data_IF_062164411206
#
_entry.id   IF_062164411206
#
_cell.length_a   1.000
_cell.length_b   1.000
_cell.length_c   1.000
_cell.angle_alpha   90.00
_cell.angle_beta   90.00
_cell.angle_gamma   90.00
#
_symmetry.space_group_name_H-M   'P 1'
#
loop_
_entity.id
_entity.type
_entity.pdbx_description
1 polymer ?
#
# COMPACT_ATOMS: atom_id res chain seq x y z
N UNK A 1 8.00 -18.12 -15.96
CA UNK A 1 8.29 -16.32 -15.89
C UNK A 1 8.47 -15.84 -14.28
N UNK A 2 9.57 -14.89 -14.66
CA UNK A 2 9.99 -14.16 -12.70
C UNK A 2 9.02 -13.22 -12.60
N UNK A 3 8.85 -12.62 -11.34
CA UNK A 3 7.77 -12.22 -10.63
C UNK A 3 8.35 -11.81 -9.30
N UNK A 4 8.26 -10.76 -8.80
CA UNK A 4 8.68 -9.65 -7.49
C UNK A 4 10.15 -9.07 -8.12
N UNK A 5 10.39 -8.25 -9.26
CA UNK A 5 11.32 -8.30 -9.68
C UNK A 5 11.15 -6.59 -9.55
N UNK A 6 12.55 -5.88 -9.26
CA UNK A 6 13.05 -4.57 -9.51
C UNK A 6 11.93 -3.87 -10.69
N UNK A 7 12.43 -4.30 -11.27
CA UNK A 7 11.38 -3.88 -12.63
C UNK A 7 9.88 -3.48 -12.37
N UNK A 8 9.46 -4.62 -11.79
CA UNK A 8 8.25 -4.70 -11.66
C UNK A 8 7.47 -3.50 -10.45
N UNK A 9 8.47 -3.28 -9.55
CA UNK A 9 8.05 -2.74 -8.98
C UNK A 9 8.33 -0.91 -9.42
N UNK A 10 9.25 -0.65 -10.25
CA UNK A 10 9.50 0.49 -10.88
C UNK A 10 8.04 0.49 -12.07
N UNK A 11 7.73 -0.26 -12.74
CA UNK A 11 6.45 -0.08 -13.55
C UNK A 11 5.65 0.33 -12.52
N UNK A 12 5.08 -0.24 -11.53
CA UNK A 12 4.27 0.35 -10.66
C UNK A 12 4.20 1.83 -10.43
N UNK A 13 5.44 2.51 -9.92
CA UNK A 13 5.23 3.58 -10.47
C UNK A 13 5.51 4.91 -11.14
N UNK A 14 6.48 3.98 -12.54
CA UNK A 14 6.47 5.11 -13.47
C UNK A 14 5.47 4.92 -14.41
N UNK A 15 4.22 3.88 -14.66
CA UNK A 15 3.91 4.07 -15.57
C UNK A 15 1.66 4.04 -15.61
N UNK A 16 1.26 4.43 -14.55
CA UNK A 16 0.26 4.70 -14.03
C UNK A 16 0.30 6.11 -13.28
N UNK A 17 -0.51 6.53 -13.57
CA UNK A 17 -1.04 8.70 -13.12
C UNK A 17 -2.13 8.56 -12.33
N UNK A 18 -2.78 7.45 -12.65
CA UNK A 18 -4.40 7.56 -12.10
C UNK A 18 -4.31 6.64 -10.83
N UNK A 19 -4.96 6.49 -9.47
CA UNK A 19 -5.04 5.69 -8.41
C UNK A 19 -5.69 4.67 -8.67
N UNK A 20 -6.32 4.47 -9.68
CA UNK A 20 -7.54 3.28 -9.75
C UNK A 20 -5.92 1.84 -10.79
N UNK A 21 -5.79 2.58 -11.59
CA UNK A 21 -4.76 2.17 -12.34
C UNK A 21 -3.28 1.52 -11.72
N UNK A 22 -2.58 2.33 -10.61
CA UNK A 22 -2.09 2.32 -9.60
C UNK A 22 -2.00 0.64 -8.74
N UNK A 23 -3.39 1.28 -8.39
CA UNK A 23 -3.56 -0.36 -7.04
C UNK A 23 -3.65 -1.49 -7.76
N UNK A 24 -4.30 -1.03 -9.04
CA UNK A 24 -5.35 -2.65 -9.59
C UNK A 24 -3.54 -3.47 -10.36
N UNK A 25 -2.74 -2.65 -10.53
CA UNK A 25 -1.46 -3.67 -11.13
C UNK A 25 -0.90 -3.62 -9.62
N UNK A 26 -0.25 -3.27 -8.76
CA UNK A 26 0.25 -3.35 -7.54
C UNK A 26 -0.56 -4.89 -6.77
N UNK A 27 -1.74 -4.67 -6.93
CA UNK A 27 -2.83 -5.73 -6.18
C UNK A 27 -2.89 -7.09 -6.95
N UNK A 28 -2.99 -6.68 -8.20
CA UNK A 28 -3.83 -7.47 -9.56
C UNK A 28 -2.46 -8.73 -10.01
N UNK A 29 -3.03 -9.91 -10.02
CA UNK A 29 -2.42 -10.86 -11.06
C UNK A 29 -0.81 -11.00 -10.14
N UNK A 30 0.38 -10.72 -11.23
CA UNK A 30 1.57 -10.74 -10.42
C UNK A 30 2.21 -9.00 -10.22
N UNK A 31 1.57 -8.45 -9.31
CA UNK A 31 1.78 -7.56 -8.99
C UNK A 31 2.21 -7.43 -7.61
N UNK A 32 3.10 -6.49 -6.75
CA UNK A 32 4.08 -6.62 -6.01
C UNK A 32 3.84 -6.95 -4.74
N UNK A 33 2.59 -6.73 -4.65
CA UNK A 33 1.51 -7.14 -3.33
C UNK A 33 1.72 -8.39 -3.43
N UNK A 34 1.00 -8.62 -4.36
CA UNK A 34 0.09 -10.37 -3.97
C UNK A 34 1.36 -11.15 -4.06
N UNK A 35 2.80 -10.99 -4.57
CA UNK A 35 3.79 -11.48 -5.05
C UNK A 35 4.94 -12.33 -3.39
N UNK A 36 4.66 -10.42 -3.01
CA UNK A 36 5.04 -10.54 -1.56
C UNK A 36 4.48 -11.27 -0.58
N UNK A 37 3.48 -11.35 -0.37
CA UNK A 37 2.63 -12.52 0.23
C UNK A 37 2.78 -13.78 -0.29
N UNK A 38 2.51 -14.22 -1.09
CA UNK A 38 2.92 -15.50 -1.95
C UNK A 38 4.72 -15.90 -1.82
N UNK A 39 5.17 -15.22 -1.65
CA UNK A 39 6.47 -15.45 -1.67
C UNK A 39 6.88 -16.02 -0.23
N UNK A 40 6.42 -15.68 0.82
CA UNK A 40 6.43 -15.94 2.28
C UNK A 40 5.38 -17.45 2.36
N UNK A 41 4.38 -17.20 1.34
CA UNK A 41 3.69 -18.85 1.23
C UNK A 41 3.03 -19.06 2.73
N UNK A 42 2.33 -19.88 2.70
CA UNK A 42 2.06 -20.89 4.12
C UNK A 42 1.09 -20.45 4.64
N UNK A 43 0.55 -20.70 5.66
CA UNK A 43 -0.61 -19.91 7.03
C UNK A 43 0.18 -19.38 8.16
N UNK A 44 0.26 -18.23 7.77
CA UNK A 44 -0.85 -17.31 7.37
C UNK A 44 -0.09 -16.44 6.01
N UNK A 45 1.28 -16.32 5.60
CA UNK A 45 1.42 -15.52 4.60
C UNK A 45 0.46 -15.73 3.16
N UNK A 46 0.13 -16.64 3.00
CA UNK A 46 -0.53 -17.22 1.81
C UNK A 46 -2.00 -16.90 1.72
N UNK A 47 -2.97 -16.41 2.84
CA UNK A 47 -3.97 -16.12 3.52
C UNK A 47 -4.22 -14.70 3.56
N UNK A 48 -5.27 -14.00 2.49
CA UNK A 48 -5.53 -12.77 2.33
C UNK A 48 -6.34 -12.26 3.68
N UNK A 49 -7.24 -13.13 4.44
CA UNK A 49 -7.64 -12.46 5.74
C UNK A 49 -7.03 -12.45 7.27
N UNK A 50 -5.81 -13.68 6.81
CA UNK A 50 -4.97 -13.97 8.16
C UNK A 50 -3.63 -13.55 7.96
N UNK A 51 -3.23 -12.98 6.51
CA UNK A 51 -1.72 -13.07 6.46
C UNK A 51 -0.93 -11.78 7.27
N UNK A 52 -2.07 -10.63 8.25
CA UNK A 52 -1.10 -9.83 9.13
C UNK A 52 -0.53 -10.64 10.43
N UNK A 53 -0.94 -11.99 10.63
CA UNK A 53 -0.66 -12.35 11.80
C UNK A 53 0.92 -13.37 11.26
N UNK A 54 1.65 -13.10 10.36
CA UNK A 54 2.59 -13.46 9.67
C UNK A 54 3.90 -11.94 9.84
N UNK A 55 5.08 -12.22 10.85
CA UNK A 55 5.83 -11.18 11.16
C UNK A 55 6.13 -10.62 10.09
N UNK A 56 6.82 -10.84 8.43
CA UNK A 56 7.26 -9.71 8.14
C UNK A 56 5.70 -8.99 6.87
N UNK A 57 4.17 -9.52 7.25
CA UNK A 57 3.30 -8.51 6.82
C UNK A 57 3.82 -7.32 7.06
N UNK A 58 4.70 -6.45 8.25
CA UNK A 58 4.28 -5.53 8.43
C UNK A 58 5.63 -4.47 7.47
N UNK A 59 6.49 -4.96 7.33
CA UNK A 59 7.88 -5.34 6.86
C UNK A 59 7.44 -4.95 4.99
N UNK A 60 6.69 -5.82 4.16
CA UNK A 60 6.29 -6.15 3.03
C UNK A 60 5.08 -4.82 3.16
N UNK A 61 4.23 -4.42 3.94
CA UNK A 61 3.56 -3.64 3.71
C UNK A 61 3.92 -1.95 4.55
N UNK A 62 5.41 -2.37 4.80
CA UNK A 62 5.61 -0.67 4.88
C UNK A 62 6.81 -0.85 3.08
N UNK A 63 7.08 -1.41 2.26
CA UNK A 63 7.44 -1.29 1.06
C UNK A 63 6.29 -0.87 0.47
N UNK A 64 5.03 -1.33 0.48
CA UNK A 64 3.81 -0.62 -0.10
C UNK A 64 3.61 0.36 0.37
N UNK A 65 3.91 0.81 0.95
CA UNK A 65 3.14 2.24 1.81
C UNK A 65 4.76 3.66 1.11
N UNK A 66 5.74 2.73 0.95
CA UNK A 66 6.94 3.35 0.18
C UNK A 66 6.66 3.46 -1.25
N UNK A 67 6.37 2.65 -1.98
CA UNK A 67 5.75 2.43 -3.23
C UNK A 67 5.08 3.36 -3.84
N UNK A 68 3.80 3.70 -3.04
CA UNK A 68 2.45 4.74 -3.13
C UNK A 68 3.02 6.01 -2.62
N UNK A 69 4.26 6.08 -2.11
CA UNK A 69 4.55 7.43 -1.33
C UNK A 69 5.47 8.17 -2.39
N UNK A 70 6.53 7.08 -2.93
CA UNK A 70 6.97 7.70 -4.44
C UNK A 70 6.00 7.72 -5.24
N UNK A 71 5.12 7.27 -5.88
CA UNK A 71 4.18 7.35 -6.72
C UNK A 71 3.30 8.66 -6.50
N UNK A 72 3.65 9.01 -5.09
CA UNK A 72 2.32 10.48 -5.18
C UNK A 72 3.28 11.62 -5.27
N UNK A 73 4.61 11.35 -4.93
CA UNK A 73 5.40 12.59 -5.15
C UNK A 73 5.83 13.07 -6.55
N UNK A 74 5.59 11.50 -7.23
CA UNK A 74 5.85 11.85 -8.86
C UNK A 74 4.83 12.41 -9.79
N UNK A 75 3.40 12.64 -9.05
CA UNK A 75 2.54 13.22 -8.88
C UNK A 75 1.24 12.53 -9.54
N UNK A 76 1.40 11.33 -8.80
CA UNK A 76 0.42 10.17 -8.65
C UNK A 76 -1.13 10.58 -8.34
N UNK A 77 -1.98 10.47 -8.63
CA UNK A 77 -3.40 11.02 -7.65
C UNK A 77 -4.80 11.53 -8.64
N UNK A 78 -5.34 10.48 -8.09
CA UNK A 78 -7.38 11.27 -8.53
C UNK A 78 -8.20 9.80 -8.71
N UNK A 79 -8.97 9.94 -7.80
CA UNK A 79 -10.21 8.85 -8.07
C UNK A 79 -10.30 8.50 -7.04
N UNK A 80 -10.88 9.16 -5.41
CA UNK A 80 -11.57 8.65 -4.35
C UNK A 80 -12.24 9.64 -3.37
N UNK A 81 -13.37 9.46 -3.24
CA UNK A 81 -13.71 10.21 -1.74
C UNK A 81 -12.61 10.37 -0.53
N UNK A 82 -12.83 12.08 -0.07
CA UNK A 82 -11.68 12.58 0.47
C UNK A 82 -12.11 12.24 2.09
N UNK A 83 -13.80 12.19 1.99
CA UNK A 83 -14.54 12.37 3.39
C UNK A 83 -14.93 10.94 3.92
N UNK A 84 -14.62 9.76 2.90
CA UNK A 84 -14.64 8.40 3.82
C UNK A 84 -13.89 8.31 4.79
N UNK A 85 -14.56 7.66 5.89
CA UNK A 85 -14.10 6.80 6.98
C UNK A 85 -13.56 6.18 7.16
N UNK A 86 -12.29 6.24 7.69
CA UNK A 86 -11.40 4.61 7.76
C UNK A 86 -11.29 3.99 9.15
N UNK A 87 -11.72 2.80 9.42
CA UNK A 87 -12.25 2.57 11.10
C UNK A 87 -11.44 1.42 11.03
N UNK A 88 -10.64 1.23 11.89
CA UNK A 88 -10.02 -0.24 11.88
C UNK A 88 -10.27 -1.14 13.49
N UNK A 89 -11.50 -0.48 13.46
CA UNK A 89 -12.71 -1.15 14.86
C UNK A 89 -11.71 -1.55 15.76
N UNK A 90 -11.38 -2.84 16.61
CA UNK A 90 -11.27 -2.91 18.10
C UNK A 90 -9.69 -2.82 17.85
N UNK A 91 -8.95 -2.45 16.77
CA UNK A 91 -7.48 -1.97 16.89
C UNK A 91 -6.74 -0.84 17.35
N UNK A 92 -7.87 -0.07 16.84
CA UNK A 92 -7.30 1.42 16.97
C UNK A 92 -8.83 2.22 17.54
N UNK A 93 -8.49 3.18 18.81
CA UNK A 93 -9.99 4.19 19.21
C UNK A 93 -10.21 5.14 17.88
N UNK A 94 -9.35 5.54 17.13
CA UNK A 94 -9.35 6.62 16.18
C UNK A 94 -9.62 6.20 15.01
N UNK A 95 -10.85 7.38 14.42
CA UNK A 95 -11.11 6.88 12.94
C UNK A 95 -10.75 8.13 12.17
N UNK A 96 -10.40 7.96 10.92
CA UNK A 96 -9.88 9.35 10.20
C UNK A 96 -10.06 9.21 8.80
N UNK A 97 -10.66 10.51 8.22
CA UNK A 97 -11.06 10.55 7.04
C UNK A 97 -9.68 10.63 6.22
N UNK A 98 -10.55 9.99 5.17
CA UNK A 98 -9.28 9.53 3.65
C UNK A 98 -8.36 10.59 3.84
N UNK A 99 -8.37 12.14 3.76
CA UNK A 99 -7.73 12.97 3.79
C UNK A 99 -6.89 13.40 4.69
N UNK A 100 -6.79 12.83 6.17
CA UNK A 100 -6.11 13.11 6.80
C UNK A 100 -5.27 12.31 7.22
N UNK A 101 -5.01 10.91 5.94
CA UNK A 101 -4.11 9.63 6.22
C UNK A 101 -3.56 9.67 4.39
N UNK A 102 -3.86 10.67 3.52
CA UNK A 102 -3.43 10.73 2.76
C UNK A 102 -1.90 10.94 2.65
N UNK A 103 -1.08 11.82 3.52
CA UNK A 103 -0.26 12.29 3.19
C UNK A 103 1.01 11.68 4.64
N UNK A 104 2.40 11.10 4.27
CA UNK A 104 2.85 10.63 5.65
C UNK A 104 3.60 12.22 5.92
N UNK A 105 3.48 13.07 5.87
CA UNK A 105 4.07 14.37 6.19
C UNK A 105 3.64 15.58 5.95
N UNK A 106 2.11 15.97 5.63
CA UNK A 106 1.06 16.70 5.24
C UNK A 106 -0.34 16.55 6.08
N UNK A 107 -0.93 17.72 5.93
CA UNK A 107 -2.51 17.59 6.75
C UNK A 107 -2.51 17.39 8.44
N UNK A 108 -3.82 17.58 8.51
CA UNK A 108 -3.82 17.31 10.27
C UNK A 108 -4.05 16.14 10.79
N UNK A 109 -3.38 15.35 9.82
CA UNK A 109 -3.06 13.42 10.13
C UNK A 109 -1.89 13.26 10.77
N UNK A 110 -2.23 12.21 12.01
CA UNK A 110 -1.75 11.65 12.59
C UNK A 110 -0.07 11.70 12.59
N UNK A 111 0.45 11.35 10.72
CA UNK A 111 1.49 10.76 10.17
C UNK A 111 2.52 12.47 10.00
N UNK A 112 3.97 11.47 10.67
CA UNK A 112 4.97 12.44 10.40
C UNK A 112 6.57 11.60 9.80
N UNK A 113 6.45 11.29 9.13
CA UNK A 113 7.60 10.39 8.69
C UNK A 113 8.05 10.03 7.04
N UNK A 114 9.28 9.67 6.69
CA UNK A 114 9.64 10.08 5.52
C UNK A 114 10.22 8.36 5.29
N UNK A 115 10.77 8.09 4.46
CA UNK A 115 10.94 6.36 4.12
C UNK A 115 12.64 7.30 3.49
N UNK A 116 13.99 6.09 3.38
CA UNK A 116 14.99 6.57 3.05
C UNK A 116 15.68 5.37 1.80
#
# INVERSE_FOLDING_TARGET
MAYGKTEDIVNSIVNYNDILAFQNFMQGGTGVHGVGHFTVSGDPGGDFYISPNEPSFWLHHAMIDRIWTIWHMMGGGRAQSLDDLVDLGVIADTVYPIRDILSSVDGPGPFCYVYE
#
